data_IF_371293737667
#
_entry.id   IF_371293737667
#
_cell.length_a   1.000
_cell.length_b   1.000
_cell.length_c   1.000
_cell.angle_alpha   90.00
_cell.angle_beta   90.00
_cell.angle_gamma   90.00
#
_symmetry.space_group_name_H-M   'P 1'
#
loop_
_entity.id
_entity.type
_entity.pdbx_description
1 polymer ?
#
# COMPACT_ATOMS: atom_id res chain seq x y z
N UNK A 1 -23.73 5.67 -15.87
CA UNK A 1 -22.85 4.30 -15.68
C UNK A 1 -22.51 4.04 -14.60
N UNK A 2 -22.99 2.77 -13.23
CA UNK A 2 -22.44 2.83 -12.14
C UNK A 2 -20.82 2.67 -12.24
N UNK A 3 -20.07 3.61 -11.99
CA UNK A 3 -18.84 3.57 -11.41
C UNK A 3 -18.45 2.43 -10.16
N UNK A 4 -17.33 1.16 -10.42
CA UNK A 4 -17.58 0.65 -9.67
C UNK A 4 -15.89 0.30 -9.44
N UNK A 5 -15.32 1.02 -8.00
CA UNK A 5 -14.07 1.26 -7.89
C UNK A 5 -13.42 -0.40 -6.47
N UNK A 6 -12.57 -0.93 -7.05
CA UNK A 6 -12.01 -1.61 -5.65
C UNK A 6 -10.68 -0.96 -5.23
N UNK A 7 -10.67 -0.94 -3.65
CA UNK A 7 -8.89 -0.17 -3.30
C UNK A 7 -8.71 -1.18 -2.45
N UNK A 8 -7.35 -1.71 -2.88
CA UNK A 8 -6.76 -2.79 -2.20
C UNK A 8 -5.74 -2.11 -0.80
N UNK A 9 -6.11 -2.38 0.05
CA UNK A 9 -5.37 -1.86 1.12
C UNK A 9 -4.69 -3.05 1.95
N UNK A 10 -3.49 -2.25 2.77
CA UNK A 10 -2.89 -3.07 3.80
C UNK A 10 -2.64 -2.53 5.17
N UNK A 11 -3.09 -2.95 5.93
CA UNK A 11 -2.14 -2.69 7.62
C UNK A 11 -0.64 -2.85 7.51
N UNK A 12 -0.14 -1.86 7.59
CA UNK A 12 1.40 -2.06 8.01
C UNK A 12 1.46 -1.33 9.84
N UNK A 13 2.83 -1.75 10.19
CA UNK A 13 3.39 -1.14 11.84
C UNK A 13 3.56 0.33 11.01
N UNK A 14 3.34 1.13 11.88
CA UNK A 14 3.84 2.57 11.51
C UNK A 14 5.25 3.00 11.86
N UNK A 15 5.66 3.43 11.41
CA UNK A 15 7.19 4.04 11.82
C UNK A 15 7.50 5.20 12.90
N UNK A 16 6.05 5.67 13.93
CA UNK A 16 5.94 6.11 14.85
C UNK A 16 6.48 5.58 15.92
N UNK A 17 7.86 5.10 16.20
CA UNK A 17 8.44 4.21 17.07
C UNK A 17 9.30 5.28 17.83
N UNK A 18 8.91 5.72 19.09
CA UNK A 18 9.75 5.96 19.93
C UNK A 18 8.99 5.48 21.03
N UNK A 19 10.43 4.59 21.94
CA UNK A 19 10.36 4.89 23.35
C UNK A 19 11.49 4.58 24.18
N UNK A 20 13.16 4.57 23.81
CA UNK A 20 13.38 3.23 25.08
C UNK A 20 13.37 3.78 26.43
N UNK A 21 13.65 3.28 27.55
CA UNK A 21 13.15 2.28 28.87
C UNK A 21 14.56 2.71 29.58
N UNK A 22 15.47 4.11 28.89
CA UNK A 22 16.79 3.68 29.35
C UNK A 22 17.11 3.99 30.73
N UNK A 23 16.33 3.32 31.68
CA UNK A 23 16.67 2.83 33.01
C UNK A 23 17.22 1.24 32.99
N UNK A 24 16.55 0.64 32.19
CA UNK A 24 17.49 -0.59 31.79
C UNK A 24 18.02 -0.63 30.45
N UNK A 25 17.23 0.74 29.57
CA UNK A 25 17.10 0.49 28.39
C UNK A 25 15.62 0.24 27.39
N UNK A 26 14.86 -0.33 28.02
CA UNK A 26 12.94 -0.32 28.01
C UNK A 26 12.20 0.18 27.30
N UNK A 27 11.96 -0.27 25.66
CA UNK A 27 11.47 0.60 25.07
C UNK A 27 10.37 0.06 25.12
N UNK A 28 9.01 1.00 25.67
CA UNK A 28 7.79 0.48 25.70
C UNK A 28 6.73 1.43 25.86
N UNK A 29 5.82 1.27 25.06
CA UNK A 29 3.95 1.01 25.34
C UNK A 29 3.71 -0.23 24.30
N UNK A 30 3.07 -1.11 25.07
CA UNK A 30 2.79 -2.56 23.84
C UNK A 30 2.18 -2.06 22.63
N UNK A 31 2.62 -2.77 21.44
CA UNK A 31 1.52 -2.91 20.30
C UNK A 31 2.70 -1.39 19.59
N UNK A 32 3.24 -1.98 18.46
CA UNK A 32 3.46 -1.23 16.91
C UNK A 32 2.03 -0.69 16.43
N UNK A 33 1.58 0.59 16.66
CA UNK A 33 0.18 0.89 16.16
C UNK A 33 0.73 0.54 15.00
N UNK A 34 -1.08 0.37 14.45
CA UNK A 34 -0.84 -0.12 12.94
C UNK A 34 -2.01 0.67 12.09
N UNK A 35 -1.64 1.02 10.71
CA UNK A 35 -2.37 2.44 10.06
C UNK A 35 -2.44 1.40 8.60
N UNK A 36 -3.15 2.64 7.86
CA UNK A 36 -3.21 1.88 6.76
C UNK A 36 -1.87 2.76 6.07
N UNK A 37 -1.32 1.35 5.23
CA UNK A 37 -0.34 1.94 4.50
C UNK A 37 -0.08 3.25 3.86
N UNK A 38 0.89 3.75 4.12
CA UNK A 38 0.57 5.71 4.12
C UNK A 38 0.79 5.52 2.38
N UNK A 39 1.26 4.91 1.45
CA UNK A 39 1.31 4.87 -0.01
C UNK A 39 -0.44 4.19 -0.42
N UNK A 40 -1.23 3.36 0.05
CA UNK A 40 -2.56 2.92 -0.02
C UNK A 40 -3.46 3.91 0.35
N UNK A 41 -3.19 4.82 1.45
CA UNK A 41 -4.27 6.26 2.04
C UNK A 41 -4.32 6.94 0.34
N UNK A 42 -3.12 7.48 -0.63
CA UNK A 42 -3.52 7.94 -1.89
C UNK A 42 -4.30 7.12 -2.62
N UNK A 43 -4.39 5.86 -2.73
CA UNK A 43 -5.30 5.16 -3.41
C UNK A 43 -7.02 5.41 -2.97
N UNK A 44 -6.99 5.36 -1.76
CA UNK A 44 -8.33 5.40 -1.03
C UNK A 44 -8.80 7.09 -1.26
N UNK A 45 -8.05 7.86 -1.21
CA UNK A 45 -8.19 9.13 -1.86
C UNK A 45 -8.85 9.68 -2.64
N UNK A 46 -7.92 9.28 -4.02
CA UNK A 46 -8.16 8.91 -5.24
C UNK A 46 -9.57 8.27 -5.80
N UNK A 47 -9.55 7.15 -5.10
CA UNK A 47 -11.23 6.54 -4.93
C UNK A 47 -12.24 7.46 -5.03
N UNK A 48 -12.21 7.82 -3.48
CA UNK A 48 -13.22 9.22 -3.02
C UNK A 48 -13.11 10.27 -3.68
N UNK A 49 -12.02 11.06 -4.38
CA UNK A 49 -12.08 12.09 -4.98
C UNK A 49 -13.25 11.80 -6.49
N UNK A 50 -13.17 10.63 -7.10
CA UNK A 50 -13.59 9.93 -8.15
C UNK A 50 -15.24 9.74 -8.07
N UNK A 51 -15.30 9.25 -6.86
CA UNK A 51 -16.84 9.41 -6.63
C UNK A 51 -17.25 10.86 -5.63
N UNK A 52 -16.48 11.96 -5.74
CA UNK A 52 -16.99 13.37 -5.05
C UNK A 52 -17.67 13.70 -6.48
N UNK A 53 -16.71 13.57 -7.53
CA UNK A 53 -17.60 14.09 -8.94
C UNK A 53 -18.32 13.50 -9.36
N UNK A 54 -18.99 11.85 -9.33
CA UNK A 54 -19.86 11.40 -9.35
C UNK A 54 -20.51 10.42 -8.46
N UNK A 55 -21.19 10.74 -7.21
CA UNK A 55 -21.55 10.22 -6.02
C UNK A 55 -22.76 9.60 -5.85
N UNK A 56 -23.77 10.24 -6.96
CA UNK A 56 -24.76 8.69 -6.98
C UNK A 56 -24.63 7.65 -8.15
N UNK A 57 -23.43 7.26 -8.24
CA UNK A 57 -23.08 6.77 -9.29
C UNK A 57 -22.09 5.34 -9.68
N UNK A 58 -21.13 6.10 -8.28
CA UNK A 58 -19.57 5.47 -8.16
C UNK A 58 -19.77 5.36 -6.47
N UNK A 59 -19.27 3.57 -6.64
CA UNK A 59 -19.17 2.73 -5.19
C UNK A 59 -18.01 2.17 -5.49
N UNK A 60 -17.40 2.59 -4.30
CA UNK A 60 -16.21 2.01 -3.69
C UNK A 60 -15.92 0.79 -2.58
N UNK A 61 -15.25 -0.41 -3.00
CA UNK A 61 -15.40 -1.32 -2.07
C UNK A 61 -13.58 -1.64 -1.14
N UNK A 62 -13.41 -1.23 -0.29
CA UNK A 62 -12.07 -1.57 0.34
C UNK A 62 -11.69 -3.07 0.39
N UNK A 63 -10.96 -3.55 0.01
CA UNK A 63 -10.63 -5.11 -0.06
C UNK A 63 -8.95 -4.91 1.17
N UNK A 64 -9.10 -5.86 1.97
CA UNK A 64 -7.70 -5.57 2.60
C UNK A 64 -7.68 -7.47 2.52
N UNK A 65 -6.31 -7.49 3.21
CA UNK A 65 -6.02 -9.34 3.57
C UNK A 65 -5.25 -9.32 4.46
N UNK A 66 -5.21 -9.83 5.91
CA UNK A 66 -4.81 -9.77 7.12
C UNK A 66 -5.87 -10.47 8.21
N UNK A 67 -4.78 -10.72 9.48
CA UNK A 67 -5.67 -10.75 10.70
C UNK A 67 -6.84 -9.61 11.02
N UNK A 68 -7.27 -10.47 12.07
CA UNK A 68 -8.88 -9.54 12.48
C UNK A 68 -8.60 -8.06 12.75
N UNK A 69 -7.11 -7.65 13.61
CA UNK A 69 -7.21 -6.13 13.68
C UNK A 69 -6.57 -5.51 12.26
N UNK A 70 -6.55 -5.96 11.27
CA UNK A 70 -6.97 -5.14 9.79
C UNK A 70 -8.45 -4.42 9.74
N UNK A 71 -9.12 -5.17 10.08
CA UNK A 71 -10.51 -4.45 10.80
C UNK A 71 -10.66 -2.66 10.43
N UNK A 72 -9.45 -2.07 11.75
CA UNK A 72 -9.23 -1.56 11.92
C UNK A 72 -9.05 -0.15 10.80
N UNK A 73 -8.29 -0.41 10.00
CA UNK A 73 -7.87 -0.29 8.38
C UNK A 73 -8.80 0.33 7.34
N UNK A 74 -9.24 -0.65 7.28
CA UNK A 74 -10.99 -0.82 6.65
C UNK A 74 -11.96 -0.07 7.08
N UNK A 75 -12.30 -0.09 8.21
CA UNK A 75 -12.77 1.04 9.03
C UNK A 75 -12.38 2.55 8.79
N UNK A 76 -11.08 3.06 8.54
CA UNK A 76 -10.67 4.20 8.82
C UNK A 76 -11.00 4.84 6.97
N UNK A 77 -10.91 3.86 6.31
CA UNK A 77 -10.81 3.68 4.56
C UNK A 77 -12.48 4.07 4.36
N UNK A 78 -13.34 2.96 5.22
CA UNK A 78 -14.79 3.60 4.91
C UNK A 78 -15.24 5.00 5.90
N UNK A 79 -14.07 4.98 6.70
CA UNK A 79 -14.24 6.88 7.28
C UNK A 79 -14.20 8.13 6.65
N UNK A 80 -13.04 7.36 5.67
CA UNK A 80 -12.68 8.79 4.56
C UNK A 80 -13.79 8.50 3.35
N UNK A 81 -14.86 7.84 3.15
CA UNK A 81 -15.55 7.67 2.18
C UNK A 81 -16.02 6.55 1.39
N UNK A 82 -15.25 5.61 1.40
CA UNK A 82 -15.33 4.38 0.73
C UNK A 82 -16.83 3.78 1.42
N UNK A 83 -17.41 3.03 0.42
CA UNK A 83 -19.02 2.24 0.91
C UNK A 83 -18.70 0.83 1.84
N UNK A 84 -18.31 0.06 0.97
CA UNK A 84 -18.15 -1.33 1.51
C UNK A 84 -16.95 -1.89 2.29
N UNK A 85 -16.65 -2.66 2.83
CA UNK A 85 -15.46 -3.00 3.08
C UNK A 85 -15.74 -4.60 3.18
N UNK A 86 -14.23 -5.47 2.82
CA UNK A 86 -13.98 -6.71 2.69
C UNK A 86 -12.41 -7.11 3.53
N UNK A 87 -12.41 -7.73 4.37
CA UNK A 87 -11.52 -8.22 4.71
C UNK A 87 -11.45 -9.94 4.34
N UNK A 88 -10.15 -10.10 3.92
CA UNK A 88 -9.69 -11.45 3.72
C UNK A 88 -9.13 -11.91 4.91
N UNK A 89 -9.52 -13.06 5.84
CA UNK A 89 -8.85 -13.66 7.03
C UNK A 89 -9.35 -14.76 7.24
N UNK A 90 -7.97 -15.67 7.35
CA UNK A 90 -8.49 -17.11 7.20
C UNK A 90 -6.38 -17.19 8.20
N UNK A 91 -6.07 -18.41 8.79
CA UNK A 91 -5.25 -18.96 9.23
C UNK A 91 -4.17 -19.24 8.16
N UNK A 92 -4.73 -20.14 7.00
CA UNK A 92 -4.23 -20.25 5.95
C UNK A 92 -3.50 -19.37 4.82
N UNK A 93 -4.33 -18.20 5.30
CA UNK A 93 -3.43 -17.09 4.06
C UNK A 93 -2.02 -16.63 5.66
N UNK A 94 -1.96 -16.70 6.76
CA UNK A 94 -0.42 -16.97 7.10
C UNK A 94 0.50 -17.48 6.55
N UNK A 95 1.96 -16.69 6.43
CA UNK A 95 3.23 -16.36 5.74
C UNK A 95 3.21 -16.41 4.42
N UNK A 96 2.48 -15.58 3.73
CA UNK A 96 1.90 -15.82 2.30
C UNK A 96 3.27 -14.84 1.99
N UNK A 97 4.09 -15.21 0.79
CA UNK A 97 4.28 -13.69 0.25
C UNK A 97 3.84 -13.30 -1.12
N UNK A 98 4.00 -12.57 -2.16
CA UNK A 98 3.84 -11.77 -2.53
C UNK A 98 3.10 -12.47 -3.53
N UNK A 99 3.59 -13.57 -4.11
CA UNK A 99 2.31 -14.38 -5.66
C UNK A 99 1.42 -14.98 -4.51
N UNK A 100 1.30 -15.93 -3.49
CA UNK A 100 0.54 -16.61 -2.81
C UNK A 100 -0.63 -14.49 -2.33
N UNK A 101 0.16 -14.16 -1.52
CA UNK A 101 -1.02 -12.77 -1.42
C UNK A 101 -1.79 -12.47 -2.80
N UNK A 102 -1.31 -12.17 -3.77
CA UNK A 102 -1.40 -11.68 -5.23
C UNK A 102 -2.91 -12.69 -5.06
N UNK A 103 -2.65 -14.06 -5.40
CA UNK A 103 -3.60 -15.35 -5.56
C UNK A 103 -4.71 -14.81 -4.55
N UNK A 104 -4.41 -14.68 -3.27
CA UNK A 104 -5.66 -14.66 -2.32
C UNK A 104 -6.50 -13.20 -2.78
N UNK A 105 -5.89 -12.50 -3.07
CA UNK A 105 -6.94 -11.01 -3.70
C UNK A 105 -6.99 -11.00 -4.90
N UNK A 106 -6.73 -11.96 -5.30
CA UNK A 106 -7.14 -12.21 -6.53
C UNK A 106 -8.77 -13.08 -6.86
N UNK A 107 -8.88 -13.99 -6.07
CA UNK A 107 -10.25 -14.94 -5.32
C UNK A 107 -11.13 -13.93 -4.75
N UNK A 108 -10.54 -13.14 -4.14
CA UNK A 108 -11.65 -11.59 -3.49
C UNK A 108 -11.96 -10.88 -4.50
N UNK A 109 -11.56 -10.80 -5.08
CA UNK A 109 -11.57 -9.25 -6.41
C UNK A 109 -12.84 -9.98 -7.53
N UNK A 110 -12.72 -11.19 -7.86
CA UNK A 110 -13.76 -12.36 -8.51
C UNK A 110 -14.46 -12.33 -7.74
N UNK A 111 -14.94 -12.65 -7.12
CA UNK A 111 -16.37 -12.30 -6.21
C UNK A 111 -17.47 -10.87 -5.84
N UNK A 112 -16.25 -9.46 -6.63
CA UNK A 112 -16.37 -8.06 -6.75
C UNK A 112 -16.80 -8.24 -8.20
N UNK A 113 -16.75 -8.66 -9.16
CA UNK A 113 -16.69 -8.38 -10.39
C UNK A 113 -18.23 -8.67 -11.01
N UNK A 114 -18.99 -7.42 -11.91
CA UNK A 114 -17.63 -6.67 -12.31
C UNK A 114 -17.46 -5.55 -11.67
N UNK A 115 -16.33 -4.56 -12.14
CA UNK A 115 -15.79 -3.89 -11.26
C UNK A 115 -14.73 -3.13 -12.41
N UNK A 116 -14.58 -1.72 -12.42
CA UNK A 116 -13.98 -0.74 -13.64
C UNK A 116 -12.86 -0.92 -13.01
N UNK A 117 -12.19 -0.08 -12.19
CA UNK A 117 -11.20 0.25 -11.49
C UNK A 117 -10.56 -0.58 -10.45
N UNK A 118 -9.08 -0.72 -10.21
CA UNK A 118 -8.62 -1.45 -9.58
C UNK A 118 -7.94 0.00 -8.53
N UNK A 119 -7.98 0.21 -7.51
CA UNK A 119 -6.29 1.08 -6.65
C UNK A 119 -5.63 0.16 -5.91
N UNK A 120 -3.92 0.71 -5.32
CA UNK A 120 -3.09 0.38 -4.72
C UNK A 120 -1.92 0.81 -4.38
N UNK A 121 -1.67 1.65 -3.26
CA UNK A 121 -0.30 2.14 -2.83
C UNK A 121 0.92 1.18 -4.26
N UNK A 122 1.86 2.05 -4.50
CA UNK A 122 3.17 1.38 -5.33
C UNK A 122 3.55 0.20 -4.60
N UNK A 123 3.58 0.56 -3.24
CA UNK A 123 4.47 -1.03 -2.38
C UNK A 123 3.61 -0.68 -0.97
N UNK A 124 4.04 -1.78 0.10
CA UNK A 124 3.81 -1.45 1.28
C UNK A 124 5.23 -1.12 2.23
N UNK A 125 5.15 -0.09 3.15
CA UNK A 125 6.57 0.28 3.37
C UNK A 125 7.42 -0.81 4.81
N UNK A 126 6.64 -1.73 5.38
CA UNK A 126 7.34 -3.20 5.67
C UNK A 126 7.62 -3.73 4.55
N UNK A 127 7.24 -4.49 3.64
CA UNK A 127 7.69 -5.50 2.48
C UNK A 127 8.66 -5.15 1.64
N UNK A 128 8.17 -3.70 1.33
CA UNK A 128 8.67 -3.02 -0.04
C UNK A 128 9.02 -3.49 -0.92
N UNK A 129 8.18 -4.58 -1.24
CA UNK A 129 8.44 -5.20 -3.08
C UNK A 129 8.25 -4.91 -4.25
N UNK A 130 6.88 -3.86 -4.03
CA UNK A 130 6.27 -3.11 -4.88
C UNK A 130 5.75 -4.15 -6.13
N UNK A 131 5.31 -5.81 -5.70
CA UNK A 131 4.92 -6.86 -6.51
C UNK A 131 3.18 -7.57 -6.59
N UNK A 132 2.79 -6.77 -5.39
CA UNK A 132 1.47 -7.25 -5.28
C UNK A 132 0.59 -6.96 -6.25
N UNK A 133 0.46 -5.67 -6.34
CA UNK A 133 -0.30 -4.82 -6.82
C UNK A 133 -0.29 -5.38 -9.06
N UNK A 134 1.16 -5.46 -9.26
CA UNK A 134 1.30 -6.00 -10.25
C UNK A 134 0.76 -7.44 -10.43
N UNK A 135 1.17 -8.35 -10.08
CA UNK A 135 0.88 -9.53 -9.81
C UNK A 135 -0.73 -9.82 -9.48
N UNK A 136 -1.36 -9.04 -9.06
CA UNK A 136 -3.01 -8.94 -9.01
C UNK A 136 -3.15 -8.46 -10.66
N UNK A 137 -2.88 -7.77 -11.30
CA UNK A 137 -3.46 -7.16 -12.52
C UNK A 137 -3.22 -8.37 -13.62
N UNK A 138 -1.74 -8.74 -13.21
CA UNK A 138 -1.36 -10.46 -14.17
C UNK A 138 -2.30 -11.40 -13.94
N UNK A 139 -2.48 -11.96 -12.58
CA UNK A 139 -3.55 -12.89 -12.52
C UNK A 139 -4.92 -12.48 -12.84
N UNK A 140 -5.36 -11.29 -12.98
CA UNK A 140 -6.71 -11.29 -12.98
C UNK A 140 -6.99 -11.25 -14.55
N UNK A 141 -5.79 -10.89 -15.22
CA UNK A 141 -5.59 -10.73 -16.87
C UNK A 141 -6.27 -8.70 -17.35
N UNK A 142 -5.68 -8.27 -16.58
CA UNK A 142 -5.81 -6.63 -16.39
C UNK A 142 -4.81 -5.87 -16.87
N UNK A 143 -4.97 -4.90 -17.66
CA UNK A 143 -4.01 -3.70 -17.96
C UNK A 143 -3.89 -3.24 -16.70
N UNK A 144 -2.60 -2.67 -16.47
CA UNK A 144 -1.81 -2.21 -15.18
C UNK A 144 -1.40 -1.07 -16.02
N UNK A 145 -1.70 -0.12 -15.09
CA UNK A 145 -0.71 1.00 -14.99
C UNK A 145 0.16 1.49 -13.60
N UNK A 146 1.68 1.61 -13.23
CA UNK A 146 2.42 1.81 -12.16
C UNK A 146 2.90 2.78 -12.44
N UNK A 147 3.50 3.26 -11.17
CA UNK A 147 3.81 4.70 -10.64
C UNK A 147 3.00 6.23 -11.27
N UNK A 148 1.96 5.58 -10.62
CA UNK A 148 0.67 6.49 -11.17
C UNK A 148 1.05 7.87 -10.43
N UNK A 149 1.20 9.08 -10.92
CA UNK A 149 1.08 10.40 -9.78
C UNK A 149 -0.19 11.52 -10.65
N UNK A 150 -0.68 11.10 -11.70
CA UNK A 150 -2.16 12.00 -11.93
C UNK A 150 -2.99 10.57 -12.48
N UNK A 151 -4.11 10.68 -12.22
CA UNK A 151 -5.20 10.20 -12.66
C UNK A 151 -6.61 10.79 -12.89
N UNK A 152 -7.49 10.56 -14.14
CA UNK A 152 -8.34 10.99 -14.54
C UNK A 152 -9.08 9.97 -15.26
N UNK A 153 -10.76 9.96 -14.86
CA UNK A 153 -11.48 8.87 -15.34
C UNK A 153 -12.35 9.87 -16.41
N UNK A 154 -12.47 9.47 -17.94
CA UNK A 154 -13.18 9.95 -18.90
C UNK A 154 -14.12 9.11 -19.26
N UNK A 155 -15.25 8.62 -20.11
CA UNK A 155 -16.08 8.14 -20.58
C UNK A 155 -15.64 7.04 -20.85
N UNK A 156 -15.24 6.38 -19.67
CA UNK A 156 -15.27 4.35 -19.78
C UNK A 156 -13.48 4.01 -19.88
N UNK A 157 -12.74 5.25 -19.81
CA UNK A 157 -10.96 4.99 -20.15
C UNK A 157 -10.38 6.33 -19.02
N UNK A 158 -9.38 5.39 -18.55
CA UNK A 158 -8.35 5.81 -17.62
C UNK A 158 -7.61 6.77 -17.96
N UNK A 159 -6.97 7.80 -17.85
CA UNK A 159 -5.55 8.30 -18.34
C UNK A 159 -4.69 8.77 -16.88
N UNK A 160 -3.69 8.43 -17.24
CA UNK A 160 -2.59 8.77 -16.33
C UNK A 160 -1.04 8.93 -16.59
N UNK A 161 -0.92 9.73 -15.94
CA UNK A 161 0.51 10.22 -15.99
C UNK A 161 1.22 9.44 -14.28
N UNK A 162 2.00 8.80 -15.30
CA UNK A 162 3.41 8.06 -14.40
C UNK A 162 4.51 8.00 -14.57
N UNK A 163 4.97 8.39 -13.56
CA UNK A 163 6.91 9.00 -13.02
C UNK A 163 7.65 7.92 -13.49
N UNK A 164 8.78 8.37 -14.27
CA UNK A 164 10.03 7.24 -14.95
C UNK A 164 10.81 8.44 -14.65
N UNK A 165 11.99 7.48 -14.24
CA UNK A 165 13.38 8.31 -14.20
C UNK A 165 13.97 9.45 -14.59
N UNK A 166 13.50 10.03 -15.88
CA UNK A 166 13.71 11.00 -16.50
C UNK A 166 12.55 11.68 -16.87
N UNK A 167 11.10 11.80 -16.49
CA UNK A 167 10.44 12.35 -16.62
C UNK A 167 8.89 11.83 -16.11
N UNK A 168 8.09 12.00 -17.22
CA UNK A 168 6.50 11.32 -16.70
C UNK A 168 6.24 11.00 -18.71
N UNK A 169 5.39 10.00 -18.16
CA UNK A 169 4.47 9.33 -19.77
C UNK A 169 2.91 9.40 -19.58
N UNK A 170 2.42 9.86 -20.39
CA UNK A 170 0.82 10.11 -20.14
C UNK A 170 -0.13 8.94 -21.46
N UNK A 171 -0.52 7.66 -20.28
CA UNK A 171 -0.89 6.60 -20.77
C UNK A 171 -2.40 6.96 -20.82
N UNK A 172 -3.46 5.97 -21.97
CA UNK A 172 -4.67 5.75 -21.36
C UNK A 172 -4.80 4.27 -21.52
N UNK A 173 -5.97 3.93 -21.00
CA UNK A 173 -6.47 2.42 -20.89
C UNK A 173 -7.73 2.43 -20.64
N UNK A 174 -8.27 1.49 -21.42
CA UNK A 174 -9.76 1.41 -21.59
C UNK A 174 -10.38 0.22 -19.64
N UNK A 175 -11.19 0.44 -19.09
CA UNK A 175 -11.98 0.08 -18.16
C UNK A 175 -12.19 -1.43 -18.68
N UNK A 176 -12.13 -2.67 -17.82
CA UNK A 176 -10.98 -2.54 -16.44
C UNK A 176 -9.63 -2.19 -16.36
N UNK A 177 -9.20 -1.70 -15.15
CA UNK A 177 -7.52 -1.73 -15.16
C UNK A 177 -7.72 -1.45 -13.67
N UNK A 178 -5.92 -2.16 -13.36
CA UNK A 178 -4.89 -1.22 -11.93
C UNK A 178 -4.39 -0.73 -11.96
N UNK A 179 -4.21 0.49 -11.55
CA UNK A 179 -3.32 1.13 -10.99
C UNK A 179 -2.29 1.15 -9.88
N UNK A 180 -2.23 1.24 -9.86
CA UNK A 180 -0.29 1.33 -8.47
C UNK A 180 -0.12 3.06 -8.38
N UNK A 181 -0.24 3.59 -7.57
CA UNK A 181 -0.10 4.98 -7.33
C UNK A 181 1.20 5.47 -6.45
N UNK A 182 1.17 6.44 -7.05
CA UNK A 182 2.25 7.42 -6.11
C UNK A 182 1.94 8.43 -5.02
N UNK A 183 2.47 8.57 -3.92
CA UNK A 183 2.46 9.69 -3.32
C UNK A 183 2.07 11.31 -3.38
N UNK A 184 2.94 11.63 -4.70
CA UNK A 184 2.39 12.42 -5.70
C UNK A 184 1.20 12.84 -5.97
N UNK A 185 0.15 11.51 -6.24
CA UNK A 185 -1.08 11.66 -6.90
C UNK A 185 -2.29 12.70 -6.34
N UNK A 186 -2.41 12.92 -4.91
CA UNK A 186 -2.80 13.71 -3.83
C UNK A 186 -2.65 14.09 -2.63
N UNK A 187 -3.10 14.63 -1.78
CA UNK A 187 -3.18 14.84 -0.26
C UNK A 187 -3.79 13.79 0.52
N UNK A 188 -4.21 12.79 0.47
CA UNK A 188 -5.17 12.42 1.41
C UNK A 188 -5.77 12.97 2.90
N UNK A 189 -6.96 13.16 2.87
CA UNK A 189 -8.21 13.72 3.42
C UNK A 189 -8.26 13.04 4.55
N UNK A 190 -8.57 13.93 5.71
CA UNK A 190 -8.69 12.77 7.15
C UNK A 190 -9.93 13.05 7.71
N UNK A 191 -10.85 11.50 7.79
CA UNK A 191 -11.73 10.91 7.94
C UNK A 191 -12.43 11.86 9.04
N UNK A 192 -14.26 12.19 8.85
CA UNK A 192 -14.63 13.39 9.52
C UNK A 192 -15.53 12.85 10.65
N UNK A 193 -15.93 12.96 11.62
CA UNK A 193 -16.84 12.35 13.01
C UNK A 193 -18.00 11.51 12.21
N UNK A 194 -18.39 12.59 11.01
CA UNK A 194 -20.09 11.92 10.83
C UNK A 194 -19.58 10.64 10.10
N UNK A 195 -18.25 10.96 9.16
CA UNK A 195 -17.58 9.71 8.02
C UNK A 195 -17.43 8.28 9.42
N UNK A 196 -16.44 8.84 10.40
CA UNK A 196 -16.02 7.81 11.64
C UNK A 196 -17.88 7.03 12.51
N UNK A 197 -18.65 7.68 12.80
CA UNK A 197 -19.82 7.27 13.10
C UNK A 197 -20.43 6.00 11.64
N UNK A 198 -20.48 6.74 10.64
CA UNK A 198 -21.14 5.89 9.25
C UNK A 198 -20.53 4.83 9.56
N UNK A 199 -19.36 4.65 9.49
CA UNK A 199 -17.77 3.79 9.54
C UNK A 199 -18.06 2.42 10.43
N UNK A 200 -18.89 2.98 11.61
CA UNK A 200 -18.91 2.36 12.85
C UNK A 200 -19.82 1.19 12.84
N UNK A 201 -20.96 2.17 11.83
CA UNK A 201 -22.73 1.45 11.61
C UNK A 201 -22.62 0.11 10.42
N UNK A 202 -21.76 0.56 9.80
CA UNK A 202 -21.60 -0.84 8.90
C UNK A 202 -21.01 -1.98 9.05
N UNK A 203 -21.10 -2.80 8.61
CA UNK A 203 -20.69 -4.19 8.79
C UNK A 203 -19.43 -4.43 7.81
N UNK A 204 -18.91 -4.81 8.17
CA UNK A 204 -16.96 -5.52 7.57
C UNK A 204 -17.21 -7.00 7.24
N UNK A 205 -17.68 -7.39 6.20
CA UNK A 205 -17.45 -8.65 5.04
C UNK A 205 -16.22 -9.43 5.85
N UNK A 206 -16.35 -10.09 5.96
CA UNK A 206 -14.87 -11.27 6.56
C UNK A 206 -14.74 -12.53 5.73
N UNK A 207 -14.27 -12.74 4.99
CA UNK A 207 -14.11 -13.82 3.80
C UNK A 207 -12.90 -14.65 4.10
N UNK A 208 -12.55 -15.78 4.66
CA UNK A 208 -11.47 -16.80 4.85
C UNK A 208 -11.19 -17.33 3.51
N UNK A 209 -10.46 -18.63 2.86
CA UNK A 209 -9.79 -19.37 1.89
C UNK A 209 -11.29 -20.01 1.46
N UNK A 210 -12.73 -20.52 1.84
CA UNK A 210 -13.31 -21.47 1.59
C UNK A 210 -14.66 -20.44 0.99
N UNK A 211 -14.56 -19.09 1.39
CA UNK A 211 -15.68 -18.25 1.63
C UNK A 211 -15.11 -17.55 0.13
N UNK A 212 -13.61 -17.83 -0.17
CA UNK A 212 -13.58 -16.94 -1.29
C UNK A 212 -13.32 -17.99 -3.00
N UNK A 213 -13.25 -18.98 -2.30
CA UNK A 213 -13.57 -20.45 -3.44
C UNK A 213 -11.78 -21.02 -3.66
N UNK A 214 -10.97 -20.56 -2.67
CA UNK A 214 -9.53 -20.92 -3.07
C UNK A 214 -9.15 -21.95 -3.20
N UNK A 215 -7.87 -22.08 -3.52
CA UNK A 215 -7.52 -23.36 -3.69
C UNK A 215 -6.39 -23.69 -2.38
N UNK A 216 -6.50 -24.25 -1.72
CA UNK A 216 -5.84 -24.15 0.03
C UNK A 216 -4.22 -24.56 -0.32
N UNK A 217 -3.75 -25.40 -1.68
CA UNK A 217 -2.59 -25.17 -1.98
C UNK A 217 -1.63 -24.00 -2.17
N UNK A 218 -2.48 -23.02 -2.58
CA UNK A 218 -2.33 -21.69 -3.11
C UNK A 218 -2.33 -20.53 -2.58
N UNK A 219 -2.25 -21.15 -1.18
CA UNK A 219 -2.82 -20.02 0.06
C UNK A 219 -1.40 -19.83 1.16
N UNK A 220 -0.88 -18.83 1.46
CA UNK A 220 -0.21 -18.58 2.64
C UNK A 220 0.88 -19.33 2.66
N UNK A 221 1.96 -19.60 3.81
CA UNK A 221 3.41 -20.37 3.32
C UNK A 221 3.49 -21.38 2.11
N UNK A 222 2.27 -22.21 2.12
CA UNK A 222 1.96 -23.35 1.24
C UNK A 222 1.88 -23.32 -0.20
N UNK A 223 1.51 -22.16 -0.29
CA UNK A 223 1.27 -21.64 -1.70
C UNK A 223 2.35 -20.62 -2.02
N UNK A 224 3.23 -20.20 -1.03
CA UNK A 224 4.49 -19.55 -1.31
C UNK A 224 5.89 -19.67 -2.19
N UNK A 225 6.02 -19.15 -3.49
CA UNK A 225 7.16 -20.08 -4.24
C UNK A 225 8.95 -19.08 -3.44
N UNK A 226 8.37 -18.14 -2.50
CA UNK A 226 9.69 -17.54 -1.97
C UNK A 226 9.53 -17.71 -0.51
N UNK A 227 10.43 -17.57 0.60
CA UNK A 227 10.71 -18.26 1.66
C UNK A 227 11.85 -17.31 2.48
N UNK A 228 11.80 -16.37 3.36
CA UNK A 228 12.47 -15.58 4.35
C UNK A 228 13.38 -16.26 5.10
N UNK A 229 14.31 -16.92 4.57
CA UNK A 229 15.31 -17.99 6.00
C UNK A 229 15.62 -17.00 6.49
N UNK A 230 16.46 -16.15 6.40
CA UNK A 230 17.14 -15.35 8.00
C UNK A 230 16.53 -14.09 7.70
N UNK A 231 16.60 -12.88 8.96
CA UNK A 231 16.58 -11.65 9.05
C UNK A 231 17.90 -11.13 9.97
N UNK A 232 18.37 -10.15 9.37
CA UNK A 232 19.33 -9.93 9.75
C UNK A 232 18.89 -8.06 10.05
N UNK A 233 19.41 -7.65 11.51
CA UNK A 233 19.51 -6.46 11.49
C UNK A 233 21.15 -5.37 11.54
N UNK A 234 20.66 -4.93 10.69
CA UNK A 234 22.32 -4.36 10.25
C UNK A 234 22.66 -2.72 10.94
N UNK A 235 23.98 -3.21 12.08
CA UNK A 235 24.09 -2.16 13.13
C UNK A 235 25.18 -1.32 11.80
N UNK A 236 24.33 -0.04 11.93
CA UNK A 236 25.37 0.60 11.43
C UNK A 236 26.20 1.72 12.43
N UNK A 237 27.12 1.29 12.89
CA UNK A 237 28.31 1.93 13.29
C UNK A 237 28.48 3.04 12.84
N UNK A 238 28.03 4.75 13.21
CA UNK A 238 28.44 5.74 12.10
C UNK A 238 29.84 6.10 12.97
N UNK A 239 30.99 5.97 11.87
CA UNK A 239 32.09 6.83 12.42
C UNK A 239 32.12 8.25 11.84
N UNK A 240 31.40 8.89 12.42
CA UNK A 240 31.43 10.29 11.61
C UNK A 240 32.45 11.07 11.88
N UNK A 241 33.02 11.52 10.59
CA UNK A 241 34.23 11.93 10.50
C UNK A 241 34.10 13.50 10.47
N UNK A 242 34.26 14.95 11.11
CA UNK A 242 33.83 16.20 11.00
C UNK A 242 35.33 16.87 10.17
N UNK A 243 35.08 17.33 9.27
CA UNK A 243 36.00 18.33 8.86
C UNK A 243 35.63 19.63 8.67
N UNK A 244 36.18 20.38 9.60
CA UNK A 244 36.42 21.97 9.68
C UNK A 244 36.73 22.55 8.47
N UNK A 245 36.09 23.16 7.79
CA UNK A 245 37.16 24.86 6.36
C UNK A 245 37.94 25.64 7.26
N UNK A 246 38.01 26.13 8.32
CA UNK A 246 38.63 26.96 8.87
C UNK A 246 39.86 26.12 9.29
N UNK A 247 40.17 25.21 9.38
CA UNK A 247 41.61 24.89 10.01
C UNK A 247 42.40 24.25 8.86
N UNK A 248 41.89 23.77 7.95
CA UNK A 248 42.85 23.32 6.39
C UNK A 248 42.92 23.93 5.17
N UNK A 249 41.14 25.25 5.03
CA UNK A 249 41.25 25.53 3.89
C UNK A 249 39.71 24.76 3.64
N UNK A 250 39.16 25.47 2.61
CA UNK A 250 37.68 24.66 1.90
C UNK A 250 38.42 23.79 1.08
N UNK A 251 39.51 23.85 -0.14
CA UNK A 251 39.57 23.34 -0.82
C UNK A 251 40.51 21.74 -0.12
N UNK A 252 41.02 21.51 0.84
CA UNK A 252 41.66 20.80 1.46
C UNK A 252 39.95 19.38 2.25
N UNK A 253 39.30 20.15 2.85
CA UNK A 253 37.46 20.09 3.19
C UNK A 253 37.30 19.36 2.30
N UNK A 254 36.96 19.70 1.21
CA UNK A 254 35.96 19.22 -0.21
C UNK A 254 36.99 17.97 -0.63
N UNK A 255 38.09 18.37 -0.96
CA UNK A 255 39.21 16.74 -1.00
C UNK A 255 39.02 15.97 -0.27
N UNK A 256 38.93 15.95 1.41
CA UNK A 256 38.58 15.01 1.61
C UNK A 256 37.47 14.11 2.11
N UNK A 257 36.03 15.20 1.82
CA UNK A 257 34.84 15.12 1.40
C UNK A 257 34.25 14.33 0.00
N UNK A 258 35.68 14.16 -1.06
CA UNK A 258 35.08 13.89 -2.40
C UNK A 258 36.03 12.24 -2.08
N UNK A 259 36.90 12.39 -1.07
CA UNK A 259 37.79 11.02 -1.08
C UNK A 259 36.76 10.20 -0.49
N UNK A 260 36.53 10.25 0.50
CA UNK A 260 35.44 9.42 1.70
C UNK A 260 34.21 9.26 0.94
N UNK A 261 33.92 9.89 -0.05
CA UNK A 261 32.26 9.84 -0.48
C UNK A 261 32.45 8.59 -1.90
N UNK A 262 33.89 8.92 -2.76
CA UNK A 262 34.57 8.11 -3.62
C UNK A 262 34.96 6.87 -2.76
N UNK A 263 35.32 6.08 -1.64
CA UNK A 263 35.96 5.19 -1.27
C UNK A 263 35.09 4.62 -0.27
N UNK A 264 33.27 5.21 -0.25
CA UNK A 264 32.18 4.48 0.55
C UNK A 264 31.90 3.18 -0.61
N UNK A 265 32.21 1.80 0.01
CA UNK A 265 31.96 0.99 -0.76
C UNK A 265 30.44 0.56 -1.13
#
# INVERSE_FOLDING_TARGET
>A
MLARIVVLIKQVPTTESVRLNEETGTMIRTGMDSAINPLDLHAVEQAVRIKDNAPDTTHITVLSMGPSQARSAIREALAMGCDEGILLSGREFAGADTWATAYTLVQGLRGLFPFDLVLCGERATDGETGQVGPMVAALCGLPLITYVNRLTWDEGTITACRAIEGGTEIVSCPLPVLACVLRELNEPRLPTLAGKVRAHELDITVLDGEGIGADKSLLGLAGSPTRVVKVIYPSFQRNTQLFLANDEGMEAALDHLETSLRRAP
#
